data_IF_038970540074
#
_entry.id   IF_038970540074
#
_cell.length_a   1.000
_cell.length_b   1.000
_cell.length_c   1.000
_cell.angle_alpha   90.00
_cell.angle_beta   90.00
_cell.angle_gamma   90.00
#
_symmetry.space_group_name_H-M   'P 1'
#
loop_
_entity.id
_entity.type
_entity.pdbx_description
1 polymer ?
#
# COMPACT_ATOMS: atom_id res chain seq x y z
N UNK A 1 -17.48 10.30 29.83
CA UNK A 1 -16.93 11.35 29.53
C UNK A 1 -15.38 11.33 29.95
N UNK A 2 -15.01 11.42 28.93
CA UNK A 2 -13.15 11.08 29.23
C UNK A 2 -13.02 12.00 29.86
N UNK A 3 -11.92 12.28 31.39
CA UNK A 3 -11.34 12.82 31.58
C UNK A 3 -10.71 13.89 30.88
N UNK A 4 -10.80 15.49 30.24
CA UNK A 4 -10.13 16.06 29.93
C UNK A 4 -8.87 16.28 30.27
N UNK A 5 -8.93 16.29 32.26
CA UNK A 5 -7.24 16.80 32.65
C UNK A 5 -6.25 15.52 33.03
N UNK A 6 -6.50 14.81 31.84
CA UNK A 6 -5.54 13.29 31.37
C UNK A 6 -5.03 13.49 30.50
N UNK A 7 -5.06 14.85 29.42
CA UNK A 7 -4.75 14.72 28.15
C UNK A 7 -3.47 15.45 28.26
N UNK A 8 -1.89 14.63 27.73
CA UNK A 8 -0.38 15.61 28.27
C UNK A 8 -0.65 16.82 27.49
N UNK A 9 -0.21 17.50 28.16
CA UNK A 9 -0.21 19.04 27.79
C UNK A 9 1.01 19.00 26.53
N UNK A 10 2.02 17.99 26.73
CA UNK A 10 3.04 17.73 26.08
C UNK A 10 2.85 17.37 25.01
N UNK A 11 3.13 17.69 23.70
CA UNK A 11 2.84 16.44 22.32
C UNK A 11 4.21 15.74 22.32
N UNK A 12 4.98 15.55 22.85
CA UNK A 12 6.61 15.07 23.07
C UNK A 12 6.84 13.86 24.05
N UNK A 13 5.27 14.15 24.62
CA UNK A 13 5.11 13.07 26.39
C UNK A 13 4.66 11.66 24.97
N UNK A 14 3.57 11.97 24.10
CA UNK A 14 2.87 11.14 23.64
C UNK A 14 3.73 10.87 22.13
N UNK A 15 4.16 11.73 21.23
CA UNK A 15 4.94 11.45 20.13
C UNK A 15 6.54 11.53 20.07
N UNK A 16 7.37 10.84 19.22
CA UNK A 16 8.69 11.13 19.38
C UNK A 16 9.23 12.77 19.21
N UNK A 17 10.35 13.56 19.52
CA UNK A 17 10.84 14.77 19.43
C UNK A 17 11.40 14.56 17.83
N UNK A 18 11.22 15.77 17.30
CA UNK A 18 11.38 15.98 15.63
C UNK A 18 12.83 16.95 15.90
N UNK A 19 13.78 16.44 15.40
CA UNK A 19 15.17 17.38 15.37
C UNK A 19 15.15 17.97 14.00
N UNK A 20 15.82 19.11 12.88
CA UNK A 20 16.38 18.97 11.87
C UNK A 20 16.86 17.70 10.88
N UNK A 21 17.54 16.89 11.49
CA UNK A 21 17.72 15.29 10.83
C UNK A 21 16.93 14.60 10.79
N UNK A 22 15.78 14.38 11.82
CA UNK A 22 15.04 13.47 11.59
C UNK A 22 13.94 14.09 10.99
N UNK A 23 13.51 15.72 10.16
CA UNK A 23 12.60 16.37 9.44
C UNK A 23 13.16 15.65 7.88
N UNK A 24 14.33 16.14 7.52
CA UNK A 24 15.23 16.04 6.56
C UNK A 24 14.66 14.50 6.30
N UNK A 25 14.98 13.42 7.39
CA UNK A 25 15.32 11.54 6.86
C UNK A 25 13.49 11.68 6.42
N UNK A 26 12.40 12.11 7.21
CA UNK A 26 11.15 11.91 6.96
C UNK A 26 10.86 12.47 5.48
N UNK A 27 10.96 13.50 5.38
CA UNK A 27 10.96 14.19 3.85
C UNK A 27 11.75 13.19 2.85
N UNK A 28 12.79 13.07 2.79
CA UNK A 28 13.70 12.19 1.82
C UNK A 28 12.51 10.50 1.91
N UNK A 29 12.58 10.23 2.59
CA UNK A 29 11.68 8.86 3.15
C UNK A 29 9.97 9.18 2.48
N UNK A 30 9.61 10.14 2.70
CA UNK A 30 8.77 10.62 1.84
C UNK A 30 8.69 10.96 0.51
N UNK A 31 9.53 11.70 0.08
CA UNK A 31 9.85 11.95 -1.53
C UNK A 31 10.41 10.26 -2.07
N UNK A 32 10.69 9.51 -1.45
CA UNK A 32 11.01 8.10 -2.41
C UNK A 32 9.76 7.41 -2.08
N UNK A 33 8.89 7.00 -0.94
CA UNK A 33 7.80 6.51 -1.00
C UNK A 33 6.72 7.37 -1.49
N UNK A 34 6.40 8.42 -1.78
CA UNK A 34 5.99 8.92 -3.02
C UNK A 34 6.08 8.05 -4.59
N UNK A 35 7.39 8.74 -4.81
CA UNK A 35 7.97 8.39 -6.07
C UNK A 35 7.29 6.87 -7.00
N UNK A 36 7.64 6.02 -5.36
CA UNK A 36 7.33 4.32 -5.84
C UNK A 36 5.95 4.28 -6.41
N UNK A 37 5.01 5.08 -5.26
CA UNK A 37 3.62 5.28 -4.90
C UNK A 37 3.07 5.59 -6.34
N UNK A 38 3.78 6.24 -6.95
CA UNK A 38 2.92 6.97 -7.98
C UNK A 38 3.48 5.80 -9.35
N UNK A 39 4.64 5.06 -9.03
CA UNK A 39 4.93 4.23 -10.25
C UNK A 39 4.07 2.99 -9.75
N UNK A 40 3.98 2.44 -9.18
CA UNK A 40 3.96 1.19 -8.76
C UNK A 40 2.51 0.84 -7.65
N UNK A 41 1.70 2.20 -7.51
CA UNK A 41 0.85 2.42 -6.84
C UNK A 41 0.43 1.87 -5.79
N UNK A 42 1.40 1.41 -4.63
CA UNK A 42 1.00 1.11 -3.35
C UNK A 42 1.47 1.53 -2.59
N UNK A 43 0.95 2.88 -2.46
CA UNK A 43 0.98 3.68 -1.41
C UNK A 43 2.31 4.01 -0.73
N UNK A 44 3.38 3.40 -1.37
CA UNK A 44 4.77 3.98 -0.28
C UNK A 44 5.05 3.39 1.13
N UNK A 45 3.76 2.49 1.65
CA UNK A 45 3.94 2.42 2.69
C UNK A 45 5.20 1.68 3.50
N UNK A 46 5.96 0.88 2.43
CA UNK A 46 6.73 -0.08 3.08
C UNK A 46 8.05 0.60 2.67
N UNK A 47 8.29 1.74 2.38
CA UNK A 47 9.21 3.11 2.75
C UNK A 47 9.02 3.71 4.10
N UNK A 48 7.54 4.16 4.00
CA UNK A 48 7.45 5.39 4.96
C UNK A 48 7.18 4.59 6.78
N UNK A 49 6.74 3.35 6.88
CA UNK A 49 6.13 2.92 8.35
C UNK A 49 7.44 2.36 8.86
N UNK A 50 8.25 1.33 7.83
CA UNK A 50 9.76 0.95 8.20
C UNK A 50 10.91 2.30 8.59
N UNK A 51 10.38 3.54 7.87
CA UNK A 51 11.54 4.72 7.80
C UNK A 51 11.54 5.65 9.37
N UNK A 52 9.56 5.36 9.58
CA UNK A 52 9.21 6.17 11.17
C UNK A 52 9.32 5.17 12.44
N UNK A 53 9.30 3.93 11.93
CA UNK A 53 10.01 2.92 13.23
C UNK A 53 11.29 2.98 13.63
N UNK A 54 11.96 2.96 12.35
CA UNK A 54 13.89 3.28 12.75
C UNK A 54 14.00 4.15 13.35
N UNK A 55 13.36 5.63 13.83
CA UNK A 55 13.37 6.97 14.05
C UNK A 55 12.62 6.86 15.58
N UNK A 56 12.05 5.60 15.99
CA UNK A 56 11.38 5.16 17.02
C UNK A 56 9.93 5.62 17.40
N UNK A 57 9.28 5.90 16.02
CA UNK A 57 7.99 6.08 16.31
C UNK A 57 7.08 4.60 16.19
N UNK A 58 6.58 4.63 17.50
CA UNK A 58 5.74 2.98 17.52
C UNK A 58 4.82 2.65 16.55
N UNK A 59 4.65 1.20 15.89
CA UNK A 59 4.41 0.90 15.16
C UNK A 59 2.98 1.37 14.38
N UNK A 60 1.92 1.32 15.68
CA UNK A 60 0.12 1.53 15.68
C UNK A 60 0.54 3.25 15.11
N UNK A 61 1.51 4.40 15.59
CA UNK A 61 1.40 5.78 15.14
C UNK A 61 1.86 5.48 13.64
N UNK A 62 2.97 4.69 13.87
CA UNK A 62 3.50 5.17 12.15
C UNK A 62 2.45 4.24 11.18
N UNK A 63 2.18 3.36 11.32
CA UNK A 63 0.93 2.83 10.38
C UNK A 63 -0.37 3.71 10.26
N UNK A 64 -0.31 4.65 11.44
CA UNK A 64 -2.19 5.90 11.23
C UNK A 64 -1.78 7.15 10.54
N UNK A 65 -0.30 7.70 11.11
CA UNK A 65 -0.14 8.46 10.40
C UNK A 65 0.64 8.21 8.80
N UNK A 66 0.71 7.42 8.89
CA UNK A 66 1.22 6.88 6.91
C UNK A 66 -0.49 6.90 6.19
N UNK A 67 -1.41 5.81 7.34
CA UNK A 67 -2.64 6.10 6.76
C UNK A 67 -3.07 7.60 6.08
N UNK A 68 -3.25 8.32 7.61
CA UNK A 68 -3.21 9.82 7.12
C UNK A 68 -2.97 10.64 5.83
N UNK A 69 -1.50 10.35 5.72
CA UNK A 69 -0.58 11.08 4.84
C UNK A 69 -1.25 10.34 3.18
N UNK A 70 -1.67 9.01 2.96
CA UNK A 70 -1.82 8.14 1.91
C UNK A 70 -3.18 9.18 1.35
N UNK A 71 -4.18 9.08 1.84
CA UNK A 71 -5.46 10.12 1.86
C UNK A 71 -5.15 11.11 0.53
N UNK A 72 -4.60 12.69 0.83
CA UNK A 72 -3.91 13.63 0.17
C UNK A 72 -3.50 13.29 -1.30
N UNK A 73 -2.11 11.95 -0.94
CA UNK A 73 -1.15 11.62 -1.85
C UNK A 73 -1.88 11.21 -3.63
N UNK A 74 -2.81 10.02 -2.71
CA UNK A 74 -3.44 8.89 -3.36
C UNK A 74 -4.46 9.92 -4.19
N UNK A 75 -4.84 10.74 -3.91
CA UNK A 75 -5.82 11.66 -4.61
C UNK A 75 -4.89 12.33 -6.05
N UNK A 76 -3.30 13.07 -5.70
CA UNK A 76 -2.98 14.03 -6.31
C UNK A 76 -2.29 12.71 -7.92
N UNK A 77 -1.91 11.83 -7.00
CA UNK A 77 -1.34 10.31 -7.93
C UNK A 77 -2.32 9.67 -8.74
N UNK A 78 -2.95 9.83 -8.22
CA UNK A 78 -4.41 9.13 -8.89
C UNK A 78 -5.30 9.85 -10.57
N UNK A 79 -5.38 11.25 -10.00
CA UNK A 79 -5.22 12.19 -10.68
C UNK A 79 -4.30 12.16 -12.24
N UNK A 80 -3.40 12.27 -11.90
CA UNK A 80 -2.10 12.33 -12.58
C UNK A 80 -2.21 11.08 -13.50
N UNK A 81 -2.41 10.06 -13.10
CA UNK A 81 -2.60 8.85 -13.85
C UNK A 81 -3.82 8.23 -14.43
N UNK A 82 -5.05 9.37 -14.52
CA UNK A 82 -5.86 9.76 -14.80
C UNK A 82 -5.90 10.31 -15.80
N UNK A 83 -5.05 10.79 -16.12
CA UNK A 83 -4.66 11.61 -17.43
C UNK A 83 -4.42 11.17 -18.34
N UNK A 84 -3.46 9.49 -17.67
CA UNK A 84 -3.09 9.13 -18.39
C UNK A 84 -3.39 7.80 -19.52
N UNK A 85 -4.22 8.12 -18.92
CA UNK A 85 -5.34 6.81 -19.12
C UNK A 85 -5.41 5.48 -18.46
N UNK A 86 -4.62 5.19 -17.39
CA UNK A 86 -4.41 4.27 -16.89
C UNK A 86 -4.82 3.70 -15.80
N UNK A 87 -6.36 4.78 -15.42
CA UNK A 87 -6.70 4.31 -14.09
C UNK A 87 -8.15 3.98 -14.42
N UNK A 88 -8.82 2.77 -13.98
CA UNK A 88 -10.21 2.38 -14.34
C UNK A 88 -10.71 2.66 -12.86
N UNK A 89 -11.22 4.09 -12.50
CA UNK A 89 -12.19 4.28 -11.77
C UNK A 89 -12.98 3.11 -11.24
N UNK A 90 -13.64 2.71 -12.07
CA UNK A 90 -15.17 1.61 -11.86
C UNK A 90 -14.57 0.64 -10.61
N UNK A 91 -13.30 0.67 -11.35
CA UNK A 91 -12.68 -1.06 -10.50
C UNK A 91 -12.33 -0.71 -8.90
N UNK A 92 -11.63 0.65 -9.12
CA UNK A 92 -10.92 1.57 -8.17
C UNK A 92 -12.51 1.30 -6.95
N UNK A 93 -13.23 1.77 -7.33
CA UNK A 93 -14.30 2.06 -6.61
C UNK A 93 -15.04 0.90 -6.16
N UNK A 94 -15.29 0.25 -6.71
CA UNK A 94 -15.77 -1.00 -6.51
C UNK A 94 -14.79 -1.93 -5.40
N UNK A 95 -13.85 -1.91 -5.65
CA UNK A 95 -12.39 -2.39 -4.55
C UNK A 95 -12.58 -1.47 -3.49
N UNK A 96 -12.48 -0.19 -3.47
CA UNK A 96 -12.52 0.21 -2.59
C UNK A 96 -13.52 0.20 -1.52
N UNK A 97 -14.98 0.05 -1.83
CA UNK A 97 -15.94 -0.47 -1.06
C UNK A 97 -15.78 -1.67 0.06
N UNK A 98 -14.94 -2.84 -0.26
CA UNK A 98 -14.70 -3.36 0.67
C UNK A 98 -13.63 -3.19 1.45
N UNK A 99 -12.11 -2.49 0.75
CA UNK A 99 -11.29 -1.93 1.07
C UNK A 99 -11.49 -1.23 2.56
N UNK A 100 -12.69 -0.05 2.53
CA UNK A 100 -12.84 0.31 3.30
C UNK A 100 -13.27 -0.55 4.70
N UNK A 101 -14.35 -1.43 4.47
CA UNK A 101 -14.75 -2.29 5.47
C UNK A 101 -13.03 -3.21 6.28
N UNK A 102 -12.61 -3.47 5.16
CA UNK A 102 -11.25 -3.97 5.79
C UNK A 102 -10.21 -3.40 6.73
N UNK A 103 -10.58 -2.16 6.24
CA UNK A 103 -9.72 -0.92 7.38
C UNK A 103 -10.04 -0.66 8.91
N UNK A 104 -11.48 -0.58 8.25
CA UNK A 104 -11.29 -0.84 9.88
C UNK A 104 -12.36 -1.90 10.56
N UNK A 105 -11.71 -3.23 10.06
CA UNK A 105 -11.59 -4.12 10.28
C UNK A 105 -10.16 -4.72 11.01
N UNK A 106 -9.23 -4.18 10.25
CA UNK A 106 -7.52 -4.03 10.89
C UNK A 106 -7.53 -3.12 11.76
N UNK A 107 -8.05 -1.78 11.76
CA UNK A 107 -8.02 -1.13 12.84
C UNK A 107 -8.33 -1.84 14.22
N UNK A 108 -8.99 -2.57 14.29
CA UNK A 108 -9.87 -3.27 15.68
C UNK A 108 -9.15 -4.34 16.07
N UNK A 109 -8.40 -5.01 15.22
CA UNK A 109 -6.82 -6.23 15.28
C UNK A 109 -6.33 -5.20 15.73
N UNK A 110 -5.46 -4.95 15.08
CA UNK A 110 -4.48 -3.40 15.70
C UNK A 110 -4.40 -2.83 17.26
N UNK A 111 -5.25 -2.39 16.74
CA UNK A 111 -6.09 -1.91 18.65
C UNK A 111 -6.12 -2.95 19.65
N UNK A 112 -6.80 -4.15 19.51
CA UNK A 112 -6.37 -5.59 20.25
C UNK A 112 -4.85 -6.00 20.31
N UNK A 113 -4.32 -6.12 18.87
CA UNK A 113 -2.84 -6.53 19.47
C UNK A 113 -2.04 -5.30 20.24
N UNK A 114 -2.25 -4.00 20.41
CA UNK A 114 -1.47 -3.15 20.79
C UNK A 114 -2.24 -3.83 22.58
N UNK A 115 -3.12 -3.45 22.78
CA UNK A 115 -3.99 -3.88 24.17
C UNK A 115 -3.06 -5.26 24.80
N UNK A 116 -3.33 -6.03 23.96
CA UNK A 116 -2.96 -7.23 24.73
C UNK A 116 -1.21 -7.44 25.32
N UNK A 117 -0.66 -7.43 23.98
CA UNK A 117 0.69 -7.22 23.55
C UNK A 117 1.39 -6.22 23.77
N UNK A 118 0.88 -5.14 24.30
CA UNK A 118 1.40 -3.81 24.46
C UNK A 118 2.41 -3.14 23.21
N UNK A 119 3.08 -1.81 23.39
CA UNK A 119 3.96 -1.60 22.25
C UNK A 119 4.66 -2.30 21.35
N UNK A 120 5.93 -3.11 22.04
CA UNK A 120 6.92 -4.58 21.91
C UNK A 120 5.82 -5.48 20.27
N UNK A 121 4.97 -6.10 21.33
CA UNK A 121 4.28 -6.76 21.06
C UNK A 121 3.77 -6.38 19.54
N UNK A 122 3.15 -5.16 19.26
CA UNK A 122 2.68 -4.60 18.46
C UNK A 122 3.83 -3.87 17.50
N UNK A 123 5.13 -3.98 17.86
CA UNK A 123 5.78 -3.62 16.85
C UNK A 123 6.40 -5.20 15.94
N UNK A 124 6.70 -6.11 17.07
CA UNK A 124 7.09 -7.17 16.41
C UNK A 124 5.87 -7.68 15.34
N UNK A 125 4.55 -7.67 15.73
CA UNK A 125 3.35 -8.20 14.72
C UNK A 125 3.44 -7.47 13.38
N UNK A 126 3.50 -6.19 13.52
CA UNK A 126 3.85 -5.43 12.15
C UNK A 126 4.79 -6.00 12.02
N UNK A 127 6.12 -6.13 11.87
CA UNK A 127 7.47 -6.49 11.45
C UNK A 127 7.60 -7.84 10.78
N UNK A 128 6.91 -8.20 11.62
CA UNK A 128 7.37 -10.48 11.01
C UNK A 128 5.89 -10.14 9.88
N UNK A 129 4.85 -9.40 9.98
CA UNK A 129 3.16 -9.74 9.03
C UNK A 129 4.24 -9.19 7.90
N UNK A 130 4.93 -8.06 8.11
CA UNK A 130 5.14 -7.34 6.86
C UNK A 130 6.48 -7.96 6.19
N UNK A 131 7.49 -8.77 6.94
CA UNK A 131 8.63 -9.61 6.51
C UNK A 131 7.75 -10.93 5.63
N UNK A 132 6.61 -11.58 6.26
CA UNK A 132 6.05 -12.58 5.70
C UNK A 132 5.86 -12.11 4.32
N UNK A 133 4.49 -11.05 4.68
CA UNK A 133 3.71 -10.63 3.27
C UNK A 133 4.33 -10.30 1.99
N UNK A 134 5.80 -9.37 2.35
CA UNK A 134 6.96 -9.22 0.86
C UNK A 134 7.69 -10.20 0.90
N UNK A 135 8.15 -11.31 1.30
CA UNK A 135 8.53 -12.61 0.48
C UNK A 135 7.81 -13.22 -0.26
N UNK A 136 6.31 -13.16 0.24
CA UNK A 136 5.57 -14.36 -0.19
C UNK A 136 5.14 -13.61 -1.30
N UNK A 137 4.39 -12.76 -1.34
CA UNK A 137 4.07 -11.90 -2.53
C UNK A 137 5.01 -11.39 -3.46
N UNK A 138 6.04 -10.84 -2.81
CA UNK A 138 7.25 -10.08 -3.57
C UNK A 138 7.79 -10.80 -4.29
N UNK A 139 8.34 -12.27 -4.00
CA UNK A 139 8.79 -13.27 -4.44
C UNK A 139 8.37 -14.27 -5.72
N UNK A 140 6.52 -14.02 -5.53
CA UNK A 140 5.82 -14.64 -6.21
C UNK A 140 6.16 -14.12 -7.17
N UNK A 141 5.80 -12.34 -7.30
CA UNK A 141 5.82 -11.19 -8.59
C UNK A 141 7.00 -11.56 -9.40
N UNK A 142 7.99 -11.27 -8.48
CA UNK A 142 9.53 -11.57 -8.96
C UNK A 142 9.63 -12.12 -9.95
N UNK A 143 9.53 -14.07 -9.46
CA UNK A 143 9.79 -15.00 -10.41
C UNK A 143 8.62 -14.36 -11.99
N UNK A 144 7.38 -14.04 -11.56
CA UNK A 144 6.45 -13.44 -12.93
C UNK A 144 7.21 -12.79 -13.53
N UNK A 145 8.34 -11.62 -13.14
CA UNK A 145 8.48 -10.70 -13.75
C UNK A 145 9.34 -10.93 -14.58
N UNK A 146 10.39 -12.06 -14.25
CA UNK A 146 11.85 -12.55 -14.54
C UNK A 146 11.28 -13.16 -15.61
N UNK A 147 10.11 -14.08 -15.88
CA UNK A 147 9.48 -14.64 -16.99
C UNK A 147 8.96 -13.58 -17.79
N UNK A 148 8.16 -12.43 -17.69
CA UNK A 148 7.76 -12.09 -18.97
C UNK A 148 8.78 -10.90 -19.06
N UNK A 149 9.91 -10.71 -18.39
CA UNK A 149 11.32 -10.04 -19.43
C UNK A 149 11.84 -10.80 -20.32
N UNK A 150 12.01 -12.42 -19.91
CA UNK A 150 12.91 -13.19 -20.79
C UNK A 150 11.65 -13.24 -21.93
N UNK A 151 10.49 -13.28 -21.94
CA UNK A 151 9.90 -13.30 -23.19
C UNK A 151 10.16 -12.18 -24.01
N UNK A 152 9.73 -11.05 -23.05
CA UNK A 152 9.76 -9.72 -23.50
C UNK A 152 11.50 -9.10 -24.47
N UNK A 153 12.33 -10.38 -24.13
CA UNK A 153 13.62 -10.22 -24.66
C UNK A 153 13.91 -11.03 -26.17
N UNK A 154 13.04 -11.66 -25.87
CA UNK A 154 13.07 -13.13 -27.43
C UNK A 154 12.29 -12.89 -28.61
N UNK A 155 11.86 -11.09 -28.65
CA UNK A 155 11.13 -10.93 -29.48
C UNK A 155 10.30 -11.88 -30.15
N UNK A 156 8.98 -11.92 -29.74
CA UNK A 156 7.95 -12.55 -30.37
C UNK A 156 7.14 -11.54 -30.34
N UNK A 157 5.94 -11.23 -31.58
CA UNK A 157 5.18 -10.29 -32.02
C UNK A 157 4.06 -10.82 -31.07
N UNK A 158 3.90 -11.83 -29.78
CA UNK A 158 2.99 -11.92 -29.26
C UNK A 158 3.75 -11.67 -27.71
N UNK A 159 4.45 -11.00 -28.11
CA UNK A 159 5.79 -10.98 -26.17
C UNK A 159 5.22 -9.26 -25.57
N UNK A 160 4.03 -8.59 -26.49
CA UNK A 160 3.79 -7.14 -26.08
C UNK A 160 2.32 -7.63 -25.13
N UNK A 161 1.71 -8.77 -25.63
CA UNK A 161 0.05 -8.91 -25.16
C UNK A 161 0.68 -9.84 -23.98
N UNK A 162 0.42 -9.04 -22.79
CA UNK A 162 0.37 -9.32 -21.13
C UNK A 162 -0.74 -10.68 -21.54
N UNK A 163 -0.31 -11.54 -20.88
CA UNK A 163 -1.02 -13.29 -21.09
C UNK A 163 -1.75 -12.62 -19.74
N UNK A 164 -3.04 -13.06 -19.31
CA UNK A 164 -4.11 -13.00 -18.21
C UNK A 164 -3.21 -13.90 -17.34
N UNK A 165 -3.37 -13.81 -15.82
CA UNK A 165 -3.04 -14.69 -15.06
C UNK A 165 -3.73 -16.13 -15.23
N UNK A 166 -3.58 -17.21 -15.06
CA UNK A 166 -4.06 -18.73 -15.31
C UNK A 166 -5.16 -18.36 -14.03
N UNK A 167 -4.99 -18.00 -12.77
CA UNK A 167 -6.23 -18.23 -11.95
C UNK A 167 -7.30 -17.17 -12.44
N UNK A 168 -6.71 -15.88 -12.87
CA UNK A 168 -7.83 -15.00 -13.60
C UNK A 168 -8.18 -15.65 -14.76
N UNK A 169 -7.81 -16.43 -15.93
CA UNK A 169 -8.30 -16.84 -16.92
C UNK A 169 -9.77 -17.79 -16.24
N UNK A 170 -9.61 -18.59 -15.31
CA UNK A 170 -10.20 -19.91 -14.53
C UNK A 170 -11.67 -19.10 -13.63
N UNK A 171 -11.05 -17.89 -13.55
CA UNK A 171 -12.07 -17.07 -12.12
C UNK A 171 -13.19 -16.52 -13.41
N UNK A 172 -12.46 -15.43 -14.66
CA UNK A 172 -13.57 -14.98 -15.55
C UNK A 172 -14.49 -16.19 -16.13
N UNK A 173 -14.26 -17.29 -16.70
CA UNK A 173 -15.23 -18.26 -17.07
C UNK A 173 -16.35 -18.49 -16.52
N UNK A 174 -16.44 -18.14 -15.05
CA UNK A 174 -17.45 -18.46 -13.66
C UNK A 174 -18.45 -17.05 -13.93
N UNK A 175 -19.34 -17.31 -14.29
CA UNK A 175 -20.37 -16.46 -14.36
C UNK A 175 -21.47 -16.67 -13.25
N UNK A 176 -20.61 -15.47 -11.90
CA UNK A 176 -21.47 -15.06 -11.16
C UNK A 176 -22.17 -13.98 -10.45
N UNK A 177 -22.80 -13.58 -10.72
CA UNK A 177 -24.08 -12.26 -10.56
C UNK A 177 -23.80 -11.82 -9.49
N UNK A 178 -23.13 -10.59 -9.10
CA UNK A 178 -23.20 -9.66 -10.32
C UNK A 178 -21.79 -9.79 -10.87
N UNK A 179 -22.14 -9.44 -12.21
CA UNK A 179 -20.93 -9.59 -13.10
C UNK A 179 -21.04 -8.05 -13.68
N UNK A 180 -19.45 -7.75 -13.48
CA UNK A 180 -19.17 -6.60 -13.58
C UNK A 180 -17.94 -5.84 -14.57
N UNK A 181 -17.79 -5.46 -15.62
CA UNK A 181 -17.19 -4.97 -16.47
C UNK A 181 -16.44 -3.57 -16.72
N UNK A 182 -15.46 -3.66 -16.52
CA UNK A 182 -14.08 -2.81 -16.00
C UNK A 182 -13.36 -1.98 -17.21
N UNK A 183 -13.52 -1.10 -18.38
CA UNK A 183 -13.20 -0.76 -19.37
C UNK A 183 -12.10 -0.33 -19.94
N UNK A 184 -11.19 0.03 -18.87
CA UNK A 184 -10.28 0.67 -18.98
C UNK A 184 -8.96 -1.18 -18.71
N UNK A 185 -9.83 -1.53 -17.58
CA UNK A 185 -8.50 -2.58 -17.44
C UNK A 185 -9.14 -4.11 -18.41
N UNK A 186 -9.96 -3.72 -19.06
CA UNK A 186 -10.14 -4.82 -20.23
C UNK A 186 -10.89 -6.22 -19.61
N UNK A 187 -11.57 -5.95 -18.37
CA UNK A 187 -11.62 -7.45 -17.61
C UNK A 187 -13.03 -6.72 -17.68
N UNK A 188 -13.53 -8.54 -17.74
CA UNK A 188 -15.04 -8.78 -16.58
C UNK A 188 -15.16 -9.65 -16.05
N UNK A 189 -15.54 -9.52 -14.58
CA UNK A 189 -15.41 -10.48 -13.58
C UNK A 189 -16.88 -9.93 -12.84
N UNK A 190 -16.89 -11.13 -11.88
CA UNK A 190 -17.77 -10.97 -10.80
C UNK A 190 -17.06 -9.99 -9.28
N UNK A 191 -18.02 -9.63 -8.69
CA UNK A 191 -18.37 -8.89 -7.72
C UNK A 191 -17.78 -10.16 -6.39
N UNK A 192 -18.23 -11.26 -6.42
CA UNK A 192 -17.52 -12.17 -5.46
C UNK A 192 -15.74 -12.10 -5.29
N UNK A 193 -15.29 -11.95 -6.47
CA UNK A 193 -14.19 -12.20 -6.46
C UNK A 193 -12.97 -11.05 -6.56
N UNK A 194 -13.71 -10.29 -6.74
CA UNK A 194 -13.22 -8.47 -6.45
C UNK A 194 -13.26 -7.79 -4.96
N UNK A 195 -14.42 -8.85 -4.02
CA UNK A 195 -14.38 -8.48 -2.90
C UNK A 195 -13.19 -8.80 -1.98
N UNK A 196 -13.10 -9.91 -1.89
CA UNK A 196 -11.77 -10.66 -0.61
C UNK A 196 -10.58 -9.83 -1.29
N UNK A 197 -10.47 -9.34 -3.09
CA UNK A 197 -9.06 -9.00 -2.63
C UNK A 197 -8.93 -7.20 -2.11
N UNK A 198 -9.97 -7.07 -2.54
CA UNK A 198 -10.51 -5.38 -1.97
C UNK A 198 -10.36 -5.25 -0.15
N UNK A 199 -11.07 -6.67 0.27
CA UNK A 199 -11.23 -6.24 1.64
C UNK A 199 -9.92 -6.71 2.21
N UNK A 200 -9.40 -7.60 1.93
CA UNK A 200 -7.98 -7.84 2.40
C UNK A 200 -6.72 -6.93 2.12
N UNK A 201 -7.38 -6.06 0.92
CA UNK A 201 -6.05 -4.84 0.58
C UNK A 201 -6.51 -4.00 1.77
N UNK A 202 -7.70 -3.93 2.41
CA UNK A 202 -7.96 -2.68 3.51
C UNK A 202 -7.57 -3.37 4.56
N UNK A 203 -7.54 -4.74 4.76
CA UNK A 203 -7.09 -5.14 6.49
C UNK A 203 -5.82 -4.86 6.88
N UNK A 204 -4.71 -5.29 5.63
CA UNK A 204 -3.49 -5.16 5.46
C UNK A 204 -3.24 -3.91 5.11
N UNK A 205 -3.71 -3.12 5.06
CA UNK A 205 -3.26 -1.62 4.93
C UNK A 205 -3.38 -0.97 6.41
N UNK A 206 -4.39 -1.30 7.10
CA UNK A 206 -4.80 -0.67 8.30
C UNK A 206 -3.83 -1.73 9.66
N UNK A 207 -3.53 -2.93 9.44
CA UNK A 207 -2.74 -3.78 10.69
C UNK A 207 -1.09 -3.61 9.98
N UNK A 208 -0.87 -3.72 8.70
CA UNK A 208 0.54 -3.60 8.60
C UNK A 208 0.70 -2.44 8.15
N UNK A 209 -0.01 -1.49 7.27
CA UNK A 209 0.42 -0.63 6.48
C UNK A 209 0.42 -1.15 4.59
N UNK A 210 0.52 -2.47 4.18
CA UNK A 210 1.51 -3.10 3.12
C UNK A 210 0.19 -3.42 2.29
N UNK A 211 -1.26 -2.44 2.33
CA UNK A 211 -2.24 -2.71 1.33
C UNK A 211 -2.46 -2.80 -0.33
N UNK A 212 -1.43 -2.02 -0.35
CA UNK A 212 -1.19 -1.96 -2.01
C UNK A 212 -0.52 -2.77 -2.57
N UNK A 213 0.55 -3.76 -1.64
CA UNK A 213 1.13 -4.75 -2.20
C UNK A 213 0.54 -6.14 -2.50
N UNK A 214 -0.96 -6.01 -2.08
CA UNK A 214 -2.37 -7.06 -1.96
C UNK A 214 -2.56 -6.42 -2.67
N UNK A 215 -3.11 -5.64 -3.11
CA UNK A 215 -4.14 -4.89 -4.20
C UNK A 215 -3.48 -4.74 -5.45
N UNK A 216 -2.43 -4.28 -5.81
CA UNK A 216 -1.90 -4.72 -7.30
C UNK A 216 -1.94 -6.09 -7.96
N UNK A 217 -0.94 -6.84 -7.02
CA UNK A 217 -1.27 -8.27 -7.32
C UNK A 217 -2.22 -8.42 -7.45
N UNK A 218 -2.95 -8.72 -6.62
CA UNK A 218 -4.54 -9.27 -6.52
C UNK A 218 -5.32 -8.51 -7.64
N UNK A 219 -5.17 -7.23 -8.33
CA UNK A 219 -5.80 -7.09 -9.48
C UNK A 219 -4.94 -8.16 -10.72
N UNK A 220 -4.06 -8.14 -10.33
CA UNK A 220 -3.40 -9.07 -11.78
C UNK A 220 -3.31 -10.05 -11.51
N UNK A 221 -3.23 -10.77 -10.90
CA UNK A 221 -3.35 -12.14 -10.31
C UNK A 221 -5.03 -13.04 -10.45
N UNK A 222 -5.68 -12.29 -9.53
CA UNK A 222 -7.10 -12.90 -9.66
C UNK A 222 -7.94 -12.28 -10.44
N UNK A 223 -8.07 -10.95 -11.03
CA UNK A 223 -8.69 -9.79 -11.10
C UNK A 223 -8.25 -10.45 -13.08
N UNK A 224 -7.02 -10.27 -13.19
CA UNK A 224 -6.63 -9.93 -14.85
C UNK A 224 -6.07 -9.13 -15.20
N UNK A 225 -6.24 -7.76 -14.70
CA UNK A 225 -5.98 -6.63 -15.28
C UNK A 225 -4.26 -6.61 -15.17
N UNK A 226 -3.95 -5.66 -16.31
CA UNK A 226 -2.53 -5.61 -16.25
C UNK A 226 -2.02 -4.41 -15.70
N UNK A 227 -0.36 -4.59 -15.57
CA UNK A 227 0.12 -4.09 -14.13
C UNK A 227 -0.03 -2.66 -14.32
N UNK A 228 0.00 -1.32 -14.90
CA UNK A 228 -0.17 -0.15 -15.39
C UNK A 228 -1.09 -0.06 -14.74
N UNK A 229 -2.72 -0.39 -15.16
CA UNK A 229 -3.82 -0.45 -14.92
C UNK A 229 -3.88 -1.04 -13.32
N UNK A 230 -3.53 -1.80 -13.38
CA UNK A 230 -3.72 -2.10 -11.30
C UNK A 230 -2.89 -1.34 -10.74
N UNK A 231 -1.57 -0.86 -11.03
CA UNK A 231 -0.81 0.03 -10.14
C UNK A 231 -1.37 1.83 -10.05
N UNK A 232 -2.56 1.83 -11.34
CA UNK A 232 -3.03 3.23 -11.66
C UNK A 232 -4.57 3.47 -10.32
N UNK A 233 -5.18 2.02 -10.66
CA UNK A 233 -6.21 2.01 -9.94
C UNK A 233 -5.92 2.32 -8.47
N UNK A 234 -5.00 1.28 -8.58
CA UNK A 234 -4.45 0.90 -6.60
C UNK A 234 -4.78 2.30 -5.54
N UNK A 235 -4.13 3.70 -6.28
CA UNK A 235 -4.31 4.94 -5.62
C UNK A 235 -5.65 5.04 -5.51
N UNK A 236 -6.65 5.05 -6.27
CA UNK A 236 -8.31 5.14 -5.87
C UNK A 236 -8.34 4.43 -4.84
N UNK A 237 -7.88 3.15 -4.69
CA UNK A 237 -8.43 2.17 -3.54
C UNK A 237 -7.84 3.24 -2.69
N UNK A 238 -6.50 3.09 -3.01
CA UNK A 238 -5.71 3.90 -1.82
C UNK A 238 -6.09 5.68 -0.64
N UNK A 239 -6.96 6.01 -1.90
CA UNK A 239 -7.12 7.45 -1.08
C UNK A 239 -8.51 7.32 -0.27
N UNK A 240 -9.29 5.93 -0.92
CA UNK A 240 -10.51 5.80 -0.27
C UNK A 240 -10.13 5.01 1.40
N UNK A 241 -9.19 4.17 1.34
CA UNK A 241 -8.55 3.22 2.34
C UNK A 241 -7.85 4.64 3.45
N UNK A 242 -7.48 5.48 2.97
CA UNK A 242 -6.54 6.56 3.33
C UNK A 242 -7.65 7.26 4.11
N UNK A 243 -8.66 7.88 3.45
CA UNK A 243 -9.73 8.57 3.96
C UNK A 243 -10.32 8.18 5.04
N UNK A 244 -11.01 6.96 5.47
CA UNK A 244 -11.39 6.09 5.87
C UNK A 244 -10.75 5.80 7.61
N UNK A 245 -9.37 5.16 6.66
CA UNK A 245 -8.26 5.10 7.98
C UNK A 245 -7.79 6.35 8.96
N UNK A 246 -7.92 7.28 8.06
CA UNK A 246 -7.70 8.78 9.09
C UNK A 246 -8.32 9.42 9.83
N UNK A 247 -9.60 9.23 9.00
CA UNK A 247 -10.22 9.53 10.56
C UNK A 247 -10.71 8.62 11.65
N UNK A 248 -10.53 7.15 11.50
CA UNK A 248 -10.85 5.79 12.68
C UNK A 248 -9.25 6.29 13.45
N UNK A 249 -8.05 6.46 12.89
CA UNK A 249 -6.91 6.20 13.88
C UNK A 249 -6.76 7.82 14.08
N UNK A 250 -7.49 9.02 13.52
CA UNK A 250 -7.41 10.10 14.51
C UNK A 250 -8.58 10.10 15.57
N UNK A 251 -9.54 9.32 15.58
CA UNK A 251 -10.76 9.59 16.59
C UNK A 251 -9.75 8.55 18.20
N UNK A 252 -8.64 7.56 17.26
CA UNK A 252 -8.46 6.77 18.67
C UNK A 252 -6.70 7.66 18.66
N UNK A 253 -6.42 8.70 18.53
CA UNK A 253 -5.52 9.86 18.51
C UNK A 253 -4.13 9.25 18.52
N UNK A 254 -4.17 8.25 17.66
CA UNK A 254 -2.50 7.69 17.21
C UNK A 254 -1.95 8.69 16.07
N UNK A 255 -2.61 9.65 15.45
CA UNK A 255 -2.15 10.10 14.50
C UNK A 255 -1.30 10.86 14.74
N UNK A 256 0.24 11.31 14.43
CA UNK A 256 1.15 12.68 14.76
C UNK A 256 0.71 12.84 13.18
N UNK A 257 0.34 14.01 13.44
CA UNK A 257 -0.08 15.78 12.25
C UNK A 257 1.42 15.75 11.99
N UNK A 258 2.49 16.20 12.44
CA UNK A 258 3.80 16.84 12.29
C UNK A 258 4.53 15.85 11.40
N UNK A 259 4.49 14.03 11.58
CA UNK A 259 4.63 13.18 10.69
C UNK A 259 4.45 13.04 9.57
N UNK A 260 2.84 13.11 9.82
CA UNK A 260 1.80 13.07 9.03
C UNK A 260 1.93 14.38 7.63
N UNK A 261 2.50 15.25 7.98
CA UNK A 261 3.21 16.92 6.92
C UNK A 261 4.49 16.40 6.37
N UNK A 262 5.05 16.23 7.24
CA UNK A 262 6.59 16.38 6.74
C UNK A 262 6.30 15.13 5.45
N UNK A 263 6.31 13.96 5.43
CA UNK A 263 6.30 13.01 4.66
C UNK A 263 5.09 12.99 3.66
N UNK A 264 4.18 13.66 3.89
CA UNK A 264 3.51 14.52 2.54
C UNK A 264 4.19 15.21 2.21
N UNK A 265 4.72 16.14 2.19
CA UNK A 265 5.34 17.31 1.34
C UNK A 265 6.49 16.56 0.51
N UNK A 266 7.34 15.48 1.27
CA UNK A 266 8.23 15.01 0.17
C UNK A 266 7.38 14.20 -0.96
N UNK A 267 6.11 13.54 -0.52
CA UNK A 267 5.36 12.28 -1.27
C UNK A 267 4.27 13.32 -2.12
N UNK A 268 4.38 14.18 -1.93
CA UNK A 268 3.40 15.38 -3.10
C UNK A 268 4.32 15.23 -4.70
N UNK A 269 5.88 15.64 -4.01
CA UNK A 269 6.85 15.74 -5.23
C UNK A 269 6.87 14.37 -5.94
N UNK A 270 6.69 13.77 -5.17
CA UNK A 270 7.65 11.99 -5.11
C UNK A 270 6.44 11.50 -6.46
N UNK A 271 5.47 11.32 -5.52
CA UNK A 271 4.40 11.10 -6.47
C UNK A 271 4.05 11.61 -7.91
N UNK A 272 4.17 12.30 -8.19
CA UNK A 272 4.08 13.12 -9.63
C UNK A 272 4.86 12.31 -10.69
N UNK A 273 6.50 12.76 -9.62
CA UNK A 273 7.54 11.67 -10.83
C UNK A 273 7.28 10.48 -10.90
N UNK A 274 6.66 9.45 -9.79
CA UNK A 274 6.73 8.32 -9.89
C UNK A 274 5.49 8.05 -11.39
N UNK A 275 3.95 8.58 -11.14
CA UNK A 275 3.62 8.70 -12.23
C UNK A 275 3.77 9.26 -13.60
N UNK A 276 4.84 10.01 -13.96
CA UNK A 276 5.50 10.44 -15.11
C UNK A 276 6.30 9.31 -15.26
N UNK A 277 6.60 8.77 -14.47
CA UNK A 277 7.67 7.57 -14.82
C UNK A 277 7.03 6.27 -15.41
N UNK A 278 5.82 6.01 -15.30
CA UNK A 278 4.87 4.84 -15.72
C UNK A 278 4.80 5.00 -17.23
N UNK A 279 4.75 6.15 -17.38
CA UNK A 279 4.45 6.70 -19.39
C UNK A 279 5.63 6.24 -20.06
N UNK A 280 6.79 6.18 -19.43
CA UNK A 280 8.32 5.81 -20.30
C UNK A 280 8.01 3.99 -20.22
N UNK A 281 7.57 2.99 -19.33
CA UNK A 281 7.87 1.48 -19.11
C UNK A 281 6.73 0.47 -19.49
N UNK A 282 6.67 -0.62 -20.03
CA UNK A 282 6.16 -1.85 -20.31
C UNK A 282 5.78 -2.10 -18.70
N UNK A 283 4.73 -3.00 -19.14
CA UNK A 283 3.98 -3.79 -18.03
C UNK A 283 4.77 -4.61 -16.98
N UNK A 284 5.71 -5.53 -17.26
CA UNK A 284 6.67 -6.10 -16.82
C UNK A 284 8.06 -5.40 -16.06
N UNK A 285 7.88 -4.15 -16.14
CA UNK A 285 8.72 -3.31 -15.69
C UNK A 285 8.23 -2.87 -14.21
N UNK A 286 7.07 -2.61 -14.22
CA UNK A 286 6.14 -2.36 -13.02
C UNK A 286 6.17 -3.51 -11.87
N UNK A 287 5.60 -4.65 -12.73
CA UNK A 287 6.13 -6.13 -11.72
C UNK A 287 7.75 -5.74 -11.08
N UNK A 288 8.56 -5.98 -12.05
CA UNK A 288 9.69 -6.43 -11.52
C UNK A 288 10.28 -4.95 -10.54
N UNK A 289 9.92 -3.70 -10.81
CA UNK A 289 10.43 -2.81 -10.09
C UNK A 289 9.73 -3.00 -8.75
N UNK A 290 8.48 -3.48 -8.50
CA UNK A 290 7.33 -3.39 -7.31
C UNK A 290 8.36 -4.64 -6.52
N UNK A 291 8.47 -5.48 -7.22
CA UNK A 291 9.30 -7.05 -6.26
C UNK A 291 10.60 -6.64 -6.10
N UNK A 292 11.56 -6.38 -6.46
CA UNK A 292 12.67 -5.60 -6.49
C UNK A 292 12.64 -5.01 -5.11
N UNK A 293 11.58 -3.84 -4.55
CA UNK A 293 11.74 -3.02 -3.73
C UNK A 293 10.72 -4.02 -2.78
N UNK A 294 9.83 -4.39 -2.85
CA UNK A 294 9.10 -5.50 -1.83
C UNK A 294 10.23 -6.55 -1.00
N UNK A 295 11.25 -7.11 -2.06
CA UNK A 295 12.31 -7.89 -1.07
C UNK A 295 13.70 -7.31 -0.53
N UNK A 296 13.95 -6.08 -0.78
CA UNK A 296 14.85 -5.23 -0.35
C UNK A 296 14.45 -4.61 0.94
N UNK A 297 13.13 -4.50 0.79
CA UNK A 297 12.36 -3.92 2.22
C UNK A 297 11.81 -5.49 3.56
N UNK A 298 11.76 -5.92 2.42
CA UNK A 298 11.75 -7.66 3.32
C UNK A 298 13.08 -7.79 3.82
N UNK A 299 14.38 -8.10 3.43
CA UNK A 299 15.58 -7.97 4.01
C UNK A 299 15.73 -6.93 5.19
N UNK A 300 15.17 -5.70 5.10
CA UNK A 300 15.78 -4.51 6.08
C UNK A 300 14.61 -4.91 7.02
N UNK A 301 13.46 -5.11 7.10
CA UNK A 301 12.84 -5.84 8.08
C UNK A 301 13.34 -7.32 8.80
N UNK A 302 13.77 -7.89 8.21
CA UNK A 302 14.39 -9.36 8.27
C UNK A 302 15.12 -9.11 9.94
N UNK A 303 16.13 -7.70 9.53
CA UNK A 303 17.15 -7.42 10.45
C UNK A 303 16.50 -6.51 11.43
N UNK A 304 15.34 -6.17 11.37
CA UNK A 304 14.77 -5.09 12.73
C UNK A 304 14.41 -6.06 13.82
N UNK A 305 14.10 -7.15 13.37
CA UNK A 305 12.90 -8.22 14.08
C UNK A 305 13.58 -8.38 15.66
N UNK A 306 15.41 -9.12 15.37
CA UNK A 306 16.04 -9.27 16.76
C UNK A 306 16.03 -8.20 17.81
N UNK A 307 15.81 -6.68 17.10
CA UNK A 307 15.70 -5.72 17.96
C UNK A 307 14.37 -5.45 19.19
N UNK A 308 13.03 -6.20 18.73
CA UNK A 308 12.39 -6.59 19.23
C UNK A 308 11.66 -7.70 20.06
N UNK A 309 12.79 -8.14 19.80
CA UNK A 309 12.91 -9.71 20.32
C UNK A 309 13.34 -9.25 22.06
N UNK A 310 14.31 -8.34 22.05
CA UNK A 310 14.82 -7.91 23.16
C UNK A 310 14.34 -7.58 23.78
N UNK A 311 13.59 -6.54 23.34
CA UNK A 311 13.02 -5.34 24.15
C UNK A 311 12.00 -5.80 25.18
#
# INVERSE_FOLDING_TARGET
MADVSQIPTDINQVFITLDAAKIGFLFIVGFIGGLVSGFIGSGGAFVLTPGMMSLGVPAAVAVASNMCHKFPKAIVGAYRRLKYGQVDLKLGLVMATTAGIGVLIGIKIQEFIKHTWGEAGSNLYVSVAFFVVLVVVGGYVFMDAQKAKKKALQGGVDAEKEVMAPLAQKLAKINLPPMITFKTAGIRMSFWFIAPVGFLTGLLAATIAVGGFIGVPGMIYVLGASALVSSATELVVAGVMGFTGSIKWAMLGMVDLRLTLIILMGSLFGVQLGAIGTTYVKDYMVKFVMSTIMLIVAVSRLLAIPEYLVA
#
